data_IF_823506289354
#
_entry.id   IF_823506289354
#
_cell.length_a   1.000
_cell.length_b   1.000
_cell.length_c   1.000
_cell.angle_alpha   90.00
_cell.angle_beta   90.00
_cell.angle_gamma   90.00
#
_symmetry.space_group_name_H-M   'P 1'
#
loop_
_entity.id
_entity.type
_entity.pdbx_description
1 polymer ?
#
# COMPACT_ATOMS: atom_id res chain seq x y z
N UNK A 1 29.17 -76.70 45.02
CA UNK A 1 29.12 -76.57 43.83
C UNK A 1 28.74 -74.79 43.66
N UNK A 2 28.85 -73.87 43.05
CA UNK A 2 28.52 -72.76 43.17
C UNK A 2 27.38 -72.31 41.56
N UNK A 3 26.68 -71.36 42.21
CA UNK A 3 26.12 -70.62 41.01
C UNK A 3 26.16 -70.43 39.25
N UNK A 4 25.25 -70.45 38.87
CA UNK A 4 24.36 -69.03 38.37
C UNK A 4 22.77 -69.64 37.91
N UNK A 5 21.84 -68.84 38.40
CA UNK A 5 20.58 -68.53 37.41
C UNK A 5 20.73 -67.07 37.08
N UNK A 6 20.29 -66.49 35.89
CA UNK A 6 20.34 -65.32 35.14
C UNK A 6 18.90 -64.33 35.13
N UNK A 7 19.65 -63.22 35.30
CA UNK A 7 18.57 -61.96 35.55
C UNK A 7 17.69 -61.68 34.77
N UNK A 8 16.07 -61.52 35.29
CA UNK A 8 15.56 -60.57 34.98
C UNK A 8 15.40 -59.25 34.53
N UNK A 9 15.67 -58.99 33.85
CA UNK A 9 15.82 -56.91 33.30
C UNK A 9 14.37 -56.49 34.11
N UNK A 10 14.52 -55.09 34.53
CA UNK A 10 13.50 -54.60 35.57
C UNK A 10 13.04 -53.77 33.60
N UNK A 11 11.89 -53.13 33.84
CA UNK A 11 11.86 -51.41 33.39
C UNK A 11 11.91 -50.32 33.95
N UNK A 12 12.07 -49.94 32.83
CA UNK A 12 12.65 -48.36 32.85
C UNK A 12 11.81 -47.43 34.01
N UNK A 13 12.00 -46.63 34.98
CA UNK A 13 10.96 -45.78 35.66
C UNK A 13 10.56 -44.68 34.72
N UNK A 14 8.80 -44.47 33.78
CA UNK A 14 8.55 -43.10 33.51
C UNK A 14 8.27 -42.11 33.55
N UNK A 15 9.60 -41.74 34.75
CA UNK A 15 9.78 -39.90 35.64
C UNK A 15 10.93 -39.12 34.51
N UNK A 16 11.30 -39.60 33.34
CA UNK A 16 12.23 -38.73 32.49
C UNK A 16 10.80 -38.37 31.11
N UNK A 17 9.97 -39.30 30.99
CA UNK A 17 9.03 -38.88 29.67
C UNK A 17 7.87 -37.73 30.62
N UNK A 18 7.47 -37.83 31.69
CA UNK A 18 6.62 -36.86 32.83
C UNK A 18 7.41 -35.44 32.46
N UNK A 19 8.73 -35.62 32.71
CA UNK A 19 9.91 -34.23 33.23
C UNK A 19 10.20 -33.44 31.45
N UNK A 20 10.24 -34.17 30.57
CA UNK A 20 9.81 -33.53 29.19
C UNK A 20 9.10 -32.95 28.92
N UNK A 21 7.46 -33.57 29.29
CA UNK A 21 5.77 -33.28 28.74
C UNK A 21 6.09 -31.59 29.69
N UNK A 22 6.64 -31.71 30.96
CA UNK A 22 6.11 -30.79 31.54
C UNK A 22 7.28 -29.40 31.18
N UNK A 23 8.41 -29.57 30.95
CA UNK A 23 9.75 -28.65 29.94
C UNK A 23 8.98 -28.10 28.87
N UNK A 24 8.19 -29.00 27.57
CA UNK A 24 7.42 -28.36 26.40
C UNK A 24 6.13 -27.94 27.00
N UNK A 25 5.56 -28.18 27.85
CA UNK A 25 4.45 -27.15 27.89
C UNK A 25 4.44 -25.77 28.85
N UNK A 26 5.44 -25.74 29.40
CA UNK A 26 7.12 -24.83 29.89
C UNK A 26 7.14 -23.65 28.96
N UNK A 27 7.91 -24.15 28.20
CA UNK A 27 7.99 -23.52 26.95
C UNK A 27 7.26 -23.25 25.98
N UNK A 28 6.14 -23.75 25.59
CA UNK A 28 5.11 -23.15 25.28
C UNK A 28 3.98 -21.88 25.43
N UNK A 29 4.13 -22.15 26.77
CA UNK A 29 3.71 -21.18 27.82
C UNK A 29 4.29 -19.75 27.56
N UNK A 30 6.09 -19.69 27.82
CA UNK A 30 6.69 -18.84 27.75
C UNK A 30 6.63 -18.14 26.08
N UNK A 31 6.85 -19.02 25.19
CA UNK A 31 6.61 -18.42 24.16
C UNK A 31 5.05 -18.03 23.28
N UNK A 32 3.89 -18.18 24.23
CA UNK A 32 3.05 -17.59 24.13
C UNK A 32 3.03 -15.73 24.76
N UNK A 33 3.29 -15.95 25.95
CA UNK A 33 3.86 -15.03 26.76
C UNK A 33 4.15 -13.47 26.14
N UNK A 34 5.98 -14.64 25.42
CA UNK A 34 6.79 -13.54 24.86
C UNK A 34 6.02 -13.12 23.13
N UNK A 35 5.54 -14.26 22.72
CA UNK A 35 4.54 -13.42 21.96
C UNK A 35 3.39 -12.48 21.55
N UNK A 36 2.69 -12.01 22.80
CA UNK A 36 1.75 -11.24 23.63
C UNK A 36 2.42 -10.07 23.94
N UNK A 37 3.82 -10.30 24.80
CA UNK A 37 4.63 -8.88 25.07
C UNK A 37 4.97 -8.25 23.86
N UNK A 38 5.30 -8.93 22.87
CA UNK A 38 5.94 -8.71 21.43
C UNK A 38 4.52 -7.45 20.51
N UNK A 39 3.59 -8.41 20.86
CA UNK A 39 2.68 -7.81 20.47
C UNK A 39 1.97 -6.38 21.24
N UNK A 40 1.84 -6.47 22.33
CA UNK A 40 1.54 -5.31 23.47
C UNK A 40 2.26 -3.92 23.17
N UNK A 41 3.99 -4.36 22.86
CA UNK A 41 4.83 -3.29 22.66
C UNK A 41 4.41 -2.61 21.07
N UNK A 42 3.91 -3.40 19.79
CA UNK A 42 3.51 -3.01 19.23
C UNK A 42 2.57 -1.79 18.67
N UNK A 43 1.56 -2.69 19.78
CA UNK A 43 0.02 -1.50 20.38
C UNK A 43 0.76 -0.41 20.38
N UNK A 44 1.44 -0.62 21.94
CA UNK A 44 1.61 0.50 22.53
C UNK A 44 2.85 1.45 21.68
N UNK A 45 3.37 1.17 21.10
CA UNK A 45 4.08 1.87 20.22
C UNK A 45 3.40 2.48 18.77
N UNK A 46 2.41 1.69 18.39
CA UNK A 46 1.47 2.20 17.39
C UNK A 46 0.09 3.78 18.19
N UNK A 47 0.11 3.33 19.39
CA UNK A 47 -0.65 4.28 20.66
C UNK A 47 0.21 5.61 21.09
N UNK A 48 1.45 5.19 21.11
CA UNK A 48 2.43 6.45 20.83
C UNK A 48 2.76 6.95 19.59
N UNK A 49 2.84 6.83 18.48
CA UNK A 49 2.91 7.39 17.27
C UNK A 49 1.18 7.79 17.31
N UNK A 50 0.44 7.65 17.44
CA UNK A 50 -0.59 8.06 17.29
C UNK A 50 -0.68 9.67 18.36
N UNK A 51 -0.61 9.45 19.91
CA UNK A 51 -0.54 10.48 20.71
C UNK A 51 0.97 11.13 20.15
N UNK A 52 1.95 11.28 19.64
CA UNK A 52 2.88 11.97 18.97
C UNK A 52 1.90 12.39 17.66
N UNK A 53 1.71 12.14 16.95
CA UNK A 53 1.32 12.36 15.56
C UNK A 53 -0.08 13.75 16.13
N UNK A 54 -0.71 13.62 16.98
CA UNK A 54 -1.79 14.56 16.76
C UNK A 54 -0.78 16.24 17.27
N UNK A 55 0.88 16.02 17.12
CA UNK A 55 1.15 17.47 16.61
C UNK A 55 1.05 17.87 15.62
N UNK A 56 -0.06 18.74 15.40
CA UNK A 56 -0.07 19.66 14.11
C UNK A 56 0.10 18.32 12.43
N UNK A 57 -1.18 17.73 12.46
CA UNK A 57 -1.29 16.66 11.17
C UNK A 57 -1.19 17.91 10.15
N UNK A 58 -0.06 17.49 9.33
CA UNK A 58 0.31 18.05 8.12
C UNK A 58 -0.45 17.63 6.64
N UNK A 59 -0.67 17.77 6.10
CA UNK A 59 -1.60 17.22 4.61
C UNK A 59 -0.67 17.72 3.42
N UNK A 60 -0.52 16.33 2.49
CA UNK A 60 -0.08 16.42 1.30
C UNK A 60 -1.13 16.01 0.04
N UNK A 61 -1.57 16.70 -0.90
CA UNK A 61 -2.69 16.32 -1.85
C UNK A 61 -2.05 16.50 -3.64
N UNK A 62 -2.31 15.83 -4.50
CA UNK A 62 -1.76 15.53 -5.34
C UNK A 62 -2.79 15.80 -6.71
N UNK A 63 -3.77 15.79 -6.33
CA UNK A 63 -5.52 15.90 -6.81
C UNK A 63 -5.81 14.91 -6.82
N UNK A 64 -7.66 14.16 -7.66
CA UNK A 64 -8.47 12.97 -7.62
C UNK A 64 -8.16 12.26 -8.46
N UNK A 65 -7.21 12.62 -9.34
CA UNK A 65 -6.93 11.47 -10.43
C UNK A 65 -5.29 11.07 -11.23
N UNK A 66 -4.75 9.48 -10.43
CA UNK A 66 -3.70 9.66 -10.08
C UNK A 66 -2.46 9.59 -10.96
N UNK A 67 -2.98 10.13 -12.61
CA UNK A 67 -2.15 10.19 -13.52
C UNK A 67 -2.83 11.54 -14.04
N UNK A 68 -3.53 12.05 -13.75
CA UNK A 68 -4.34 13.53 -14.46
C UNK A 68 -4.05 14.90 -14.16
N UNK A 69 -2.49 15.45 -13.97
CA UNK A 69 -2.92 16.68 -12.90
C UNK A 69 -3.04 17.67 -14.16
N UNK A 70 -3.60 17.46 -14.72
CA UNK A 70 -3.53 18.76 -16.21
C UNK A 70 -5.17 18.76 -16.77
N UNK A 71 -5.30 19.91 -17.49
CA UNK A 71 -6.49 20.49 -17.63
C UNK A 71 -7.16 19.67 -18.96
N UNK A 72 -6.56 18.88 -19.80
CA UNK A 72 -6.88 17.70 -20.41
C UNK A 72 -6.84 15.90 -20.34
N UNK A 73 -8.29 16.22 -19.42
CA UNK A 73 -7.94 14.53 -18.76
C UNK A 73 -9.02 13.64 -19.56
N UNK A 74 -8.75 13.57 -20.64
CA UNK A 74 -10.19 12.72 -21.39
C UNK A 74 -9.69 11.24 -21.46
N UNK A 75 -8.71 10.61 -20.68
CA UNK A 75 -8.16 9.05 -20.67
C UNK A 75 -7.39 8.98 -19.18
N UNK A 76 -7.73 7.88 -18.65
CA UNK A 76 -6.88 7.51 -17.40
C UNK A 76 -5.59 7.01 -18.22
N UNK A 77 -4.69 6.54 -17.92
CA UNK A 77 -3.61 5.77 -18.24
C UNK A 77 -3.63 4.14 -17.52
N UNK A 78 -2.71 3.21 -17.98
CA UNK A 78 -3.46 1.81 -17.74
C UNK A 78 -2.41 1.76 -15.80
N UNK A 79 -3.20 0.53 -15.58
CA UNK A 79 -3.28 -0.04 -14.16
C UNK A 79 -1.84 0.34 -13.30
N UNK A 80 -0.52 -0.04 -13.98
CA UNK A 80 0.83 0.20 -13.68
C UNK A 80 1.44 1.26 -14.28
N UNK A 81 0.76 2.24 -14.50
CA UNK A 81 1.09 3.36 -14.52
C UNK A 81 0.46 4.28 -13.58
N UNK A 82 -0.80 4.14 -13.37
CA UNK A 82 -1.56 4.49 -11.64
C UNK A 82 -1.18 4.07 -10.53
N UNK A 83 -0.92 2.71 -10.30
CA UNK A 83 -0.04 2.34 -9.27
C UNK A 83 1.47 2.21 -8.95
N UNK A 84 2.52 2.62 -10.23
CA UNK A 84 3.35 3.76 -10.03
C UNK A 84 3.82 4.97 -9.22
N UNK A 85 2.64 5.73 -10.01
CA UNK A 85 1.84 7.20 -9.50
C UNK A 85 1.61 7.27 -8.28
N UNK A 86 0.56 6.61 -7.99
CA UNK A 86 0.01 6.24 -6.25
C UNK A 86 1.15 5.90 -5.22
N UNK A 87 2.47 4.97 -5.70
CA UNK A 87 3.29 4.51 -4.89
C UNK A 87 4.37 5.73 -4.92
N UNK A 88 4.39 6.74 -5.64
CA UNK A 88 5.28 7.65 -5.68
C UNK A 88 4.72 8.78 -4.93
N UNK A 89 3.69 9.17 -5.06
CA UNK A 89 2.88 10.41 -4.32
C UNK A 89 2.85 9.77 -2.51
N UNK A 90 2.69 8.44 -2.36
CA UNK A 90 2.68 8.08 -0.95
C UNK A 90 4.17 8.05 -0.34
N UNK A 91 5.41 7.76 -1.29
CA UNK A 91 6.91 7.85 -1.07
C UNK A 91 7.09 9.17 -0.84
N UNK A 92 6.48 10.48 -1.23
CA UNK A 92 6.85 11.52 -1.26
C UNK A 92 6.01 11.94 0.16
N UNK A 93 4.65 11.50 0.27
CA UNK A 93 4.40 11.77 1.74
C UNK A 93 5.25 11.32 3.16
N UNK A 94 5.40 10.07 2.75
CA UNK A 94 6.46 9.54 3.48
C UNK A 94 7.79 10.09 4.05
N UNK A 95 8.29 10.44 3.00
CA UNK A 95 9.35 11.79 3.03
C UNK A 95 9.54 13.20 3.43
N UNK A 96 8.01 13.45 3.58
CA UNK A 96 7.50 14.96 3.63
C UNK A 96 7.35 14.74 5.27
N UNK A 97 7.12 13.42 5.67
CA UNK A 97 6.10 13.14 6.68
C UNK A 97 4.71 13.49 7.23
N UNK A 98 4.18 13.67 6.12
CA UNK A 98 2.77 13.97 5.66
C UNK A 98 1.38 13.29 5.79
N UNK A 99 0.40 13.41 6.10
CA UNK A 99 -0.48 12.38 5.84
C UNK A 99 -0.96 12.87 4.11
N UNK A 100 -0.87 11.52 3.17
CA UNK A 100 -1.59 11.75 1.94
C UNK A 100 -2.87 11.91 1.99
N UNK A 101 -3.67 12.46 0.91
CA UNK A 101 -4.72 12.81 0.61
C UNK A 101 -4.81 12.32 -0.65
N UNK A 102 -5.30 10.68 -0.22
CA UNK A 102 -4.91 9.39 -1.40
C UNK A 102 -6.24 10.00 -2.28
N UNK A 103 -6.66 9.58 -3.55
CA UNK A 103 -7.59 9.58 -4.30
C UNK A 103 -8.74 8.65 -4.27
N UNK A 104 -10.18 8.94 -3.53
CA UNK A 104 -11.20 7.92 -3.07
C UNK A 104 -11.30 7.03 -4.45
N UNK A 105 -10.87 7.12 -5.61
CA UNK A 105 -11.04 6.62 -6.90
C UNK A 105 -9.69 6.12 -8.19
N UNK A 106 -10.37 4.89 -8.26
CA UNK A 106 -8.84 4.86 -9.62
C UNK A 106 -9.63 3.90 -10.75
N UNK A 107 -8.90 4.66 -11.63
CA UNK A 107 -9.37 4.30 -12.87
C UNK A 107 -8.79 2.81 -13.09
N UNK A 108 -9.67 2.06 -13.62
CA UNK A 108 -10.15 0.18 -14.18
C UNK A 108 -10.27 -0.13 -15.57
N UNK A 109 -10.64 1.33 -16.51
CA UNK A 109 -11.10 0.94 -17.44
C UNK A 109 -10.24 0.04 -18.62
N UNK A 110 -11.10 -1.31 -19.09
CA UNK A 110 -10.52 -1.94 -19.86
C UNK A 110 -9.90 -1.52 -21.15
N UNK A 111 -10.25 -0.68 -21.38
CA UNK A 111 -9.33 0.15 -22.83
C UNK A 111 -8.07 0.07 -22.77
N UNK A 112 -7.60 -0.26 -21.54
CA UNK A 112 -5.73 0.34 -21.38
C UNK A 112 -5.48 -1.55 -21.70
N UNK A 113 -6.28 -2.70 -21.41
CA UNK A 113 -6.05 -3.68 -21.71
C UNK A 113 -6.33 -4.50 -23.08
N UNK A 114 -6.23 -3.61 -24.27
CA UNK A 114 -6.53 -3.58 -25.69
C UNK A 114 -5.38 -2.92 -26.46
N UNK A 115 -4.53 -4.49 -26.28
CA UNK A 115 -4.27 -4.98 -27.91
C UNK A 115 -5.71 -5.55 -28.79
N UNK A 116 -6.39 -5.05 -29.22
CA UNK A 116 -7.72 -5.73 -30.11
C UNK A 116 -8.86 -5.74 -29.33
N UNK A 117 -10.16 -5.36 -30.15
CA UNK A 117 -11.16 -5.75 -30.31
C UNK A 117 -11.96 -5.05 -29.27
N UNK A 118 -12.25 -4.00 -29.14
CA UNK A 118 -14.21 -3.77 -29.39
C UNK A 118 -14.12 -1.91 -29.90
N UNK A 119 -14.94 -2.28 -31.09
CA UNK A 119 -15.61 -0.92 -31.38
C UNK A 119 -16.71 -1.29 -30.59
N UNK A 120 -16.97 0.05 -30.09
CA UNK A 120 -18.55 0.38 -30.09
C UNK A 120 -18.85 2.11 -29.40
N UNK A 121 -19.99 2.31 -30.97
CA UNK A 121 -20.61 3.49 -30.76
C UNK A 121 -20.24 4.95 -29.62
N UNK A 122 -20.56 6.00 -30.43
CA UNK A 122 -20.09 6.84 -29.98
C UNK A 122 -22.10 7.47 -29.68
N UNK A 123 -21.90 7.65 -28.14
CA UNK A 123 -23.09 8.39 -28.10
C UNK A 123 -22.78 9.09 -26.87
N UNK A 124 -22.77 10.50 -26.71
CA UNK A 124 -21.86 11.37 -26.14
C UNK A 124 -22.64 11.40 -25.07
N UNK A 125 -21.95 10.91 -23.84
CA UNK A 125 -22.22 10.99 -22.34
C UNK A 125 -21.04 11.78 -21.66
N UNK A 126 -21.15 12.74 -21.04
CA UNK A 126 -20.07 13.20 -20.18
C UNK A 126 -18.81 12.82 -19.76
N UNK A 127 -17.43 13.54 -19.72
CA UNK A 127 -16.24 12.77 -19.87
C UNK A 127 -16.46 12.34 -18.03
N UNK A 128 -16.72 13.09 -17.43
CA UNK A 128 -17.36 12.57 -16.03
C UNK A 128 -18.07 11.38 -15.94
N UNK A 129 -19.03 10.82 -16.23
CA UNK A 129 -19.83 9.95 -16.26
C UNK A 129 -18.93 8.53 -16.96
N UNK A 130 -18.35 9.18 -18.06
CA UNK A 130 -17.17 7.76 -18.25
C UNK A 130 -15.99 7.89 -17.89
N UNK A 131 -15.38 8.22 -17.11
CA UNK A 131 -14.69 8.48 -16.18
C UNK A 131 -15.40 7.49 -14.84
N UNK A 132 -16.12 7.98 -14.59
CA UNK A 132 -17.17 7.59 -13.05
C UNK A 132 -17.71 5.69 -13.58
N UNK A 133 -17.98 5.26 -14.56
CA UNK A 133 -17.95 4.13 -14.98
C UNK A 133 -17.19 3.67 -15.10
N UNK A 134 -15.93 3.69 -15.36
CA UNK A 134 -14.06 3.03 -15.45
C UNK A 134 -13.68 3.49 -14.19
N UNK A 135 -14.00 3.56 -13.23
CA UNK A 135 -13.02 4.09 -12.12
C UNK A 135 -13.83 2.70 -10.82
N UNK A 136 -13.01 2.26 -10.04
CA UNK A 136 -13.48 1.73 -8.76
C UNK A 136 -13.06 2.37 -7.68
N UNK A 137 -14.16 2.55 -6.68
CA UNK A 137 -13.82 3.05 -5.20
C UNK A 137 -12.75 2.39 -4.80
N UNK A 138 -11.31 3.10 -4.21
CA UNK A 138 -10.15 3.13 -3.64
C UNK A 138 -9.85 2.53 -2.39
N UNK A 139 -10.86 1.85 -1.72
CA UNK A 139 -11.27 1.45 -0.55
C UNK A 139 -11.75 -0.20 -1.29
N UNK A 140 -12.27 -0.14 -2.44
CA UNK A 140 -12.26 -1.37 -3.20
C UNK A 140 -11.04 -2.38 -3.46
N UNK A 141 -10.25 -1.80 -3.81
CA UNK A 141 -9.31 -1.96 -4.86
C UNK A 141 -7.92 -2.63 -3.71
N UNK A 142 -8.19 -1.54 -2.77
CA UNK A 142 -7.29 -1.66 -1.73
C UNK A 142 -7.34 -1.59 -0.38
N UNK A 143 -6.67 -2.03 0.53
CA UNK A 143 -7.31 -1.87 2.00
C UNK A 143 -6.41 -0.40 2.75
N UNK A 144 -7.29 0.67 3.13
CA UNK A 144 -6.81 1.03 2.85
C UNK A 144 -6.17 1.30 4.55
N UNK A 145 -7.27 0.87 5.62
CA UNK A 145 -6.23 0.28 7.06
C UNK A 145 -5.02 -0.11 7.31
N UNK A 146 -4.79 -1.59 5.92
CA UNK A 146 -3.92 -1.89 5.72
C UNK A 146 -2.14 -0.70 5.57
N UNK A 147 -2.75 -0.05 4.24
CA UNK A 147 -2.16 0.92 3.72
C UNK A 147 -1.71 2.30 5.18
N UNK A 148 -2.78 2.61 5.91
CA UNK A 148 -2.70 3.38 6.82
C UNK A 148 -1.40 2.94 7.77
N UNK A 149 -1.21 1.56 7.69
CA UNK A 149 -0.46 1.10 9.16
C UNK A 149 0.89 1.45 8.53
N UNK A 150 1.45 2.21 7.49
CA UNK A 150 2.54 2.37 7.17
C UNK A 150 2.68 3.68 6.73
N UNK A 151 1.72 3.93 5.99
CA UNK A 151 1.74 5.52 5.48
C UNK A 151 0.21 5.91 6.14
N UNK A 152 0.79 7.23 6.31
CA UNK A 152 -0.72 8.00 6.71
C UNK A 152 -1.81 8.30 6.01
N UNK A 153 -2.42 8.22 5.43
CA UNK A 153 -3.69 8.30 4.52
C UNK A 153 -5.29 8.31 4.92
N UNK A 154 -5.47 9.58 4.71
CA UNK A 154 -7.44 9.66 4.25
C UNK A 154 -7.56 9.98 2.44
N UNK A 155 -8.77 9.30 2.45
CA UNK A 155 -9.59 9.66 1.49
C UNK A 155 -10.12 10.82 1.09
N UNK A 156 -9.75 11.22 -0.40
CA UNK A 156 -10.38 12.81 -0.64
C UNK A 156 -11.71 12.83 -0.29
N UNK A 157 -12.52 11.92 -0.06
CA UNK A 157 -14.35 12.01 -0.09
C UNK A 157 -14.30 12.20 1.72
N UNK A 158 -13.72 11.87 2.06
CA UNK A 158 -13.63 11.47 3.85
C UNK A 158 -13.88 12.93 4.62
N UNK A 159 -15.31 12.76 5.50
CA UNK A 159 -15.24 14.43 6.31
C UNK A 159 -13.86 15.10 7.02
N UNK A 160 -12.77 13.67 7.44
CA UNK A 160 -11.45 14.44 7.71
C UNK A 160 -10.94 15.36 6.37
N UNK A 161 -10.82 14.88 5.07
CA UNK A 161 -10.71 15.70 4.27
C UNK A 161 -11.31 17.31 3.97
N UNK A 162 -12.64 17.23 4.49
CA UNK A 162 -13.64 18.57 3.76
C UNK A 162 -12.90 19.32 5.19
N UNK A 163 -12.74 18.76 6.50
CA UNK A 163 -12.11 19.76 7.96
C UNK A 163 -10.83 20.61 7.37
N UNK A 164 -9.78 19.67 7.08
CA UNK A 164 -8.71 19.96 6.30
C UNK A 164 -8.52 20.81 5.17
N UNK A 165 -9.84 20.88 4.56
CA UNK A 165 -10.06 21.62 3.19
C UNK A 165 -10.47 22.91 3.87
N UNK A 166 -11.75 23.20 4.90
CA UNK A 166 -12.38 24.57 5.51
C UNK A 166 -11.14 25.38 6.63
N UNK A 167 -10.44 24.29 6.63
CA UNK A 167 -9.53 24.99 7.88
C UNK A 167 -8.10 25.98 7.18
N UNK A 168 -7.55 24.75 5.97
CA UNK A 168 -6.43 25.56 5.06
C UNK A 168 -7.19 27.19 4.23
N UNK A 169 -8.59 27.22 4.47
CA UNK A 169 -9.05 28.07 3.72
C UNK A 169 -9.10 29.47 4.45
N UNK A 170 -9.82 28.79 5.53
CA UNK A 170 -9.34 29.74 6.93
C UNK A 170 -8.21 30.38 7.01
N UNK A 171 -6.94 29.76 7.42
CA UNK A 171 -5.95 30.28 7.31
C UNK A 171 -4.87 30.40 6.04
N UNK A 172 -5.67 30.77 4.96
CA UNK A 172 -5.36 31.75 3.67
C UNK A 172 -3.35 30.93 3.16
N UNK A 173 -2.96 32.19 3.02
CA UNK A 173 -1.62 31.84 3.07
C UNK A 173 -0.64 30.89 3.79
N UNK A 174 -0.86 30.86 4.79
CA UNK A 174 -0.33 30.35 5.76
C UNK A 174 -1.32 28.29 6.34
N UNK A 175 -1.89 28.57 5.37
CA UNK A 175 -3.06 27.11 5.30
C UNK A 175 -2.34 26.14 4.55
N UNK A 176 -2.63 26.80 3.26
CA UNK A 176 -2.65 26.03 1.93
C UNK A 176 -1.41 26.69 1.14
N UNK A 177 -0.39 26.04 -0.19
CA UNK A 177 0.40 26.71 -0.82
C UNK A 177 -0.12 25.98 -1.96
N UNK A 178 -0.41 26.18 -3.46
CA UNK A 178 -0.13 26.24 -4.21
C UNK A 178 1.36 25.36 -5.17
N UNK A 179 1.67 24.32 -5.09
CA UNK A 179 3.01 24.26 -5.62
C UNK A 179 3.17 23.47 -6.93
N UNK A 180 3.71 24.13 -8.18
CA UNK A 180 4.33 23.16 -9.37
C UNK A 180 5.77 23.36 -9.43
N UNK A 181 6.35 22.26 -9.77
CA UNK A 181 7.95 22.10 -10.25
C UNK A 181 8.98 22.19 -9.22
N UNK A 182 8.45 22.05 -7.82
CA UNK A 182 8.82 22.09 -6.72
C UNK A 182 9.79 20.95 -6.32
N UNK A 183 10.74 20.88 -6.24
CA UNK A 183 11.65 19.23 -5.68
C UNK A 183 10.78 18.90 -4.27
N UNK A 184 10.75 17.22 -3.88
CA UNK A 184 10.68 17.19 -2.96
C UNK A 184 11.71 17.47 -1.63
N UNK A 185 12.89 17.95 -1.98
CA UNK A 185 13.70 18.49 -0.77
C UNK A 185 13.84 19.64 -0.27
N UNK A 186 13.24 20.35 -1.57
CA UNK A 186 12.90 21.90 -1.37
C UNK A 186 11.43 21.83 -0.66
N UNK A 187 10.62 21.11 -0.68
CA UNK A 187 9.08 21.08 0.33
C UNK A 187 9.27 20.75 1.53
N UNK A 188 10.73 20.04 1.75
CA UNK A 188 10.62 18.88 3.17
C UNK A 188 11.90 20.04 3.95
N UNK A 189 12.54 21.19 3.40
CA UNK A 189 13.50 21.71 3.92
C UNK A 189 13.52 23.77 3.62
N UNK A 190 12.33 24.19 3.29
CA UNK A 190 12.33 25.26 2.71
C UNK A 190 10.98 25.59 3.71
N UNK A 191 11.16 26.59 4.94
CA UNK A 191 10.73 27.08 5.70
C UNK A 191 8.83 27.77 4.85
N UNK A 192 8.97 28.12 3.85
CA UNK A 192 7.73 28.50 3.60
C UNK A 192 6.44 27.70 3.36
N UNK A 193 7.22 26.13 3.15
CA UNK A 193 6.55 24.77 3.06
C UNK A 193 6.29 24.20 4.40
N UNK A 194 7.19 23.94 5.32
CA UNK A 194 7.31 23.35 6.00
C UNK A 194 6.47 22.97 7.65
N UNK A 195 5.80 24.27 7.22
CA UNK A 195 4.57 24.41 8.65
C UNK A 195 3.28 25.13 7.77
N UNK A 196 3.37 24.73 6.53
CA UNK A 196 1.98 24.84 5.95
C UNK A 196 0.77 23.10 6.18
N UNK A 197 -0.24 23.55 7.19
CA UNK A 197 -1.14 22.67 6.97
C UNK A 197 -1.85 21.55 5.95
N UNK A 198 -1.38 22.51 4.73
CA UNK A 198 -1.50 21.78 3.54
C UNK A 198 -0.37 22.03 2.17
N UNK A 199 0.18 20.82 1.77
CA UNK A 199 0.38 21.43 0.10
C UNK A 199 -0.23 20.85 -0.81
N UNK A 200 -0.92 21.38 -1.60
CA UNK A 200 -1.68 21.53 -2.75
C UNK A 200 -0.37 20.93 -3.88
N UNK A 201 0.18 19.90 -3.68
CA UNK A 201 0.93 19.63 -5.45
C UNK A 201 0.86 19.34 -6.94
N UNK A 202 0.94 19.79 -7.64
CA UNK A 202 1.04 19.86 -8.79
C UNK A 202 1.65 19.26 -9.69
N UNK A 203 1.34 18.05 -9.88
CA UNK A 203 2.07 16.93 -10.68
C UNK A 203 2.65 16.88 -11.67
N UNK A 204 3.75 17.02 -12.36
CA UNK A 204 4.28 16.46 -14.28
C UNK A 204 2.88 16.51 -14.91
N UNK A 205 2.64 16.93 -15.69
CA UNK A 205 1.58 16.67 -16.20
C UNK A 205 1.52 15.32 -17.29
N UNK A 206 2.62 14.80 -17.31
CA UNK A 206 2.56 13.53 -17.86
C UNK A 206 2.46 12.28 -16.88
N UNK A 207 2.74 12.19 -16.03
CA UNK A 207 2.51 11.56 -14.81
C UNK A 207 2.98 11.84 -13.40
N UNK A 208 2.18 11.20 -12.19
CA UNK A 208 3.05 11.83 -10.81
C UNK A 208 4.08 10.85 -10.39
N UNK A 209 4.55 9.58 -11.19
CA UNK A 209 5.61 9.01 -11.39
C UNK A 209 7.03 9.76 -11.41
N UNK A 210 6.68 10.76 -12.08
CA UNK A 210 8.19 11.47 -12.79
C UNK A 210 8.84 12.61 -11.63
N UNK A 211 7.73 12.72 -10.64
CA UNK A 211 8.01 13.54 -9.35
C UNK A 211 8.99 12.70 -8.62
N UNK A 212 9.32 11.22 -8.45
CA UNK A 212 10.14 10.58 -7.83
C UNK A 212 11.08 10.22 -8.46
N UNK A 213 11.58 10.69 -9.13
CA UNK A 213 11.96 9.58 -10.35
C UNK A 213 13.81 9.81 -10.23
N UNK A 214 14.06 8.86 -9.30
CA UNK A 214 15.52 8.10 -9.70
C UNK A 214 15.07 6.40 -9.58
N UNK A 215 14.63 5.93 -10.91
CA UNK A 215 14.75 4.67 -11.22
C UNK A 215 15.92 3.43 -11.08
N UNK A 216 17.32 3.96 -11.21
CA UNK A 216 18.29 3.66 -11.36
C UNK A 216 18.70 3.27 -9.95
N UNK A 217 18.69 4.00 -8.96
CA UNK A 217 19.22 3.98 -7.78
C UNK A 217 17.57 3.74 -7.03
N UNK A 218 17.82 2.53 -7.01
CA UNK A 218 17.18 1.44 -5.97
C UNK A 218 16.96 1.20 -4.51
N UNK A 219 18.42 1.94 -4.06
CA UNK A 219 18.48 2.44 -2.39
C UNK A 219 18.03 3.61 -1.80
N UNK A 220 17.07 4.25 -2.69
CA UNK A 220 16.33 5.43 -2.54
C UNK A 220 14.76 5.05 -2.63
N UNK A 221 14.59 4.15 -2.81
CA UNK A 221 13.17 3.51 -2.97
C UNK A 221 12.48 3.30 -1.38
N UNK A 222 11.37 4.09 -0.98
CA UNK A 222 10.65 3.78 0.01
C UNK A 222 9.63 2.81 0.33
N UNK A 223 9.65 2.25 -0.81
CA UNK A 223 8.10 1.16 -0.52
C UNK A 223 8.36 0.22 -2.08
N UNK A 224 8.56 -0.90 -1.53
CA UNK A 224 9.01 -1.78 -2.45
C UNK A 224 7.88 -2.14 -4.26
N UNK A 225 8.13 -2.64 -4.55
CA UNK A 225 7.10 -2.50 -5.69
C UNK A 225 5.98 -3.34 -5.55
N UNK A 226 5.80 -4.67 -4.40
CA UNK A 226 5.18 -5.11 -3.93
C UNK A 226 4.12 -4.87 -3.02
N UNK A 227 4.70 -3.23 -2.68
CA UNK A 227 3.80 -2.96 -1.52
C UNK A 227 2.06 -2.79 -1.81
N UNK A 228 1.73 -2.29 -3.23
CA UNK A 228 0.29 -2.02 -3.73
C UNK A 228 -0.36 -2.99 -4.04
N UNK A 229 0.14 -3.98 -4.47
CA UNK A 229 -0.25 -5.57 -4.39
C UNK A 229 -0.26 -6.14 -3.33
N UNK A 230 0.33 -6.37 -2.42
CA UNK A 230 0.33 -6.39 -0.62
C UNK A 230 -1.10 -6.03 0.07
N UNK A 231 -1.52 -4.89 -0.42
CA UNK A 231 -2.10 -4.20 -0.24
C UNK A 231 -3.58 -4.02 -0.39
N UNK A 232 -3.56 -5.53 -1.39
CA UNK A 232 -5.26 -5.68 -1.63
C UNK A 232 -6.23 -5.52 -0.74
N UNK A 233 -7.74 -4.89 -0.86
CA UNK A 233 -8.83 -5.06 -0.54
C UNK A 233 -8.66 -6.35 -0.02
N UNK A 234 -9.94 -7.22 1.24
CA UNK A 234 -9.88 -8.19 1.99
C UNK A 234 -10.66 -9.10 0.72
N UNK A 235 -11.25 -8.33 0.61
CA UNK A 235 -12.40 -9.13 -0.81
C UNK A 235 -11.54 -9.68 -1.79
N UNK A 236 -10.57 -8.99 -2.41
CA UNK A 236 -9.77 -9.47 -3.52
C UNK A 236 -8.65 -10.71 -2.92
N UNK A 237 -8.27 -10.41 -1.77
CA UNK A 237 -7.64 -11.55 -1.50
C UNK A 237 -7.81 -12.46 -0.76
N UNK A 238 -9.21 -12.62 -0.67
CA UNK A 238 -10.27 -13.80 -0.32
C UNK A 238 -10.22 -14.17 -1.65
N UNK A 239 -10.70 -13.65 -2.33
CA UNK A 239 -10.55 -14.47 -3.91
C UNK A 239 -9.69 -14.88 -4.56
N UNK A 240 -8.44 -14.31 -4.14
CA UNK A 240 -6.74 -15.02 -4.49
C UNK A 240 -6.43 -16.23 -3.89
N UNK A 241 -7.04 -16.25 -2.49
CA UNK A 241 -6.57 -17.31 -1.86
C UNK A 241 -7.94 -18.72 -2.38
N UNK A 242 -9.26 -18.18 -2.40
CA UNK A 242 -10.34 -19.22 -3.07
C UNK A 242 -9.38 -20.20 -4.04
N UNK A 243 -8.65 -19.68 -5.19
CA UNK A 243 -8.42 -20.43 -6.43
C UNK A 243 -6.89 -21.30 -5.90
N UNK A 244 -6.22 -21.38 -4.76
CA UNK A 244 -5.51 -22.61 -4.46
C UNK A 244 -3.95 -21.46 -4.15
N UNK A 245 -2.94 -23.04 -4.19
CA UNK A 245 -1.92 -22.69 -4.98
C UNK A 245 -1.44 -22.18 -5.87
N UNK A 246 -1.96 -22.06 -7.06
CA UNK A 246 -1.94 -21.37 -8.49
C UNK A 246 -2.70 -20.09 -8.00
N UNK A 247 -3.16 -20.01 -7.01
CA UNK A 247 -3.71 -18.58 -6.59
C UNK A 247 -2.50 -17.50 -6.12
N UNK A 248 -1.71 -17.96 -5.90
CA UNK A 248 -0.33 -16.67 -5.86
C UNK A 248 0.60 -16.53 -7.36
N UNK A 249 0.20 -17.52 -8.01
CA UNK A 249 0.59 -17.22 -9.34
C UNK A 249 -0.81 -16.32 -10.30
N UNK A 250 -1.67 -16.57 -9.10
CA UNK A 250 -3.05 -16.06 -9.89
C UNK A 250 -3.83 -14.72 -9.62
N UNK A 251 -2.52 -14.11 -9.14
CA UNK A 251 -2.31 -12.74 -9.27
C UNK A 251 -1.66 -12.06 -10.09
N UNK A 252 -1.09 -12.77 -10.74
CA UNK A 252 -0.72 -12.81 -12.37
C UNK A 252 -2.10 -13.06 -13.74
N UNK A 253 -3.45 -13.94 -13.00
CA UNK A 253 -3.79 -15.05 -13.81
C UNK A 253 -5.48 -14.86 -13.88
N UNK A 254 -5.71 -14.28 -12.62
CA UNK A 254 -7.23 -13.67 -11.90
C UNK A 254 -7.71 -12.53 -12.56
N UNK A 255 -6.58 -12.01 -13.11
CA UNK A 255 -6.05 -10.81 -14.03
C UNK A 255 -6.48 -11.40 -15.67
N UNK A 256 -5.83 -12.32 -15.76
CA UNK A 256 -6.35 -13.49 -17.17
C UNK A 256 -7.90 -13.46 -17.80
N UNK A 257 -8.22 -14.08 -16.36
CA UNK A 257 -10.07 -14.64 -16.46
C UNK A 257 -10.64 -13.53 -16.61
N UNK A 258 -10.45 -12.65 -16.58
CA UNK A 258 -11.67 -11.03 -17.01
C UNK A 258 -10.79 -10.22 -17.19
N UNK A 259 -9.72 -10.64 -18.36
CA UNK A 259 -8.90 -9.42 -19.33
C UNK A 259 -8.42 -8.46 -18.80
N UNK A 260 -7.58 -8.33 -17.81
CA UNK A 260 -6.31 -7.86 -17.30
C UNK A 260 -5.38 -8.42 -18.08
N UNK A 261 -3.99 -8.12 -17.90
CA UNK A 261 -2.69 -8.49 -17.90
C UNK A 261 -1.38 -8.87 -17.02
N UNK A 262 -0.74 -9.40 -17.23
CA UNK A 262 0.83 -9.68 -15.57
C UNK A 262 1.28 -8.23 -16.16
N UNK A 263 2.01 -7.93 -15.19
CA UNK A 263 3.13 -7.34 -15.12
C UNK A 263 4.14 -8.02 -13.96
N UNK A 264 5.48 -8.39 -15.28
CA UNK A 264 6.57 -9.36 -14.92
C UNK A 264 7.43 -7.89 -14.16
N UNK A 265 8.00 -8.37 -12.96
CA UNK A 265 8.85 -7.74 -12.76
C UNK A 265 10.35 -8.22 -13.47
N UNK A 266 11.14 -7.30 -14.47
CA UNK A 266 12.21 -7.42 -15.07
C UNK A 266 12.99 -8.86 -14.41
N UNK A 267 13.28 -9.84 -15.51
CA UNK A 267 14.18 -10.52 -15.55
C UNK A 267 15.09 -10.35 -16.91
N UNK A 268 16.45 -10.38 -17.21
CA UNK A 268 17.69 -10.12 -17.29
C UNK A 268 17.10 -11.03 -19.20
N UNK A 269 16.80 -10.75 -20.27
CA UNK A 269 17.54 -11.28 -21.74
C UNK A 269 19.16 -11.61 -21.53
N UNK A 270 19.57 -12.40 -21.33
CA UNK A 270 20.35 -12.84 -21.84
C UNK A 270 20.07 -13.59 -23.33
N UNK A 271 20.16 -12.94 -24.08
CA UNK A 271 20.14 -13.52 -25.96
C UNK A 271 21.18 -15.11 -25.73
N UNK A 272 20.80 -15.90 -26.56
CA UNK A 272 21.25 -16.49 -27.04
C UNK A 272 20.10 -17.05 -28.58
N UNK A 273 21.32 -16.96 -29.51
CA UNK A 273 20.38 -17.22 -30.79
C UNK A 273 20.26 -18.80 -31.15
#
# INVERSE_FOLDING_TARGET
>A
MAFHRGAKTKPKPARSSILLLVAAVTAIAILFLFSSMLSTDNVRRRQQQQQKQESEEKYLYWGTRIDCPGKHCVSCEGLGHQESSLRCALEEAMFLQRTFVMPSRMCINPIHNKKGILHHSTNATTSEERWAASSCAMDSLYDIELISGIVRVILDDSKEWYTVLSTSMKLGARGVAHVEGVNRVDLKENNRYLDLLLINRTASPLSWFMECKDRNNRSAIMLPYSFLPSMAAGKLRDAAEKDGPFGSRLWLAFILKHNLVIMMPSMFVVGIK
#
